data_IF_381629608615
#
_entry.id   IF_381629608615
#
_cell.length_a   1.000
_cell.length_b   1.000
_cell.length_c   1.000
_cell.angle_alpha   90.00
_cell.angle_beta   90.00
_cell.angle_gamma   90.00
#
_symmetry.space_group_name_H-M   'P 1'
#
loop_
_entity.id
_entity.type
_entity.pdbx_description
1 polymer ?
#
# COMPACT_ATOMS: atom_id res chain seq x y z
N UNK A 1 -1.52 3.69 -22.41
CA UNK A 1 -0.41 4.94 -22.29
C UNK A 1 0.91 4.47 -22.67
N UNK A 2 1.56 5.00 -23.22
CA UNK A 2 3.08 4.88 -24.34
C UNK A 2 4.30 5.46 -23.19
N UNK A 3 5.40 4.51 -23.34
CA UNK A 3 6.82 5.28 -22.78
C UNK A 3 6.78 5.97 -22.98
N UNK A 4 7.33 7.24 -21.92
CA UNK A 4 7.65 8.61 -21.82
C UNK A 4 6.38 9.39 -21.52
N UNK A 5 4.97 9.06 -21.26
CA UNK A 5 3.92 9.43 -21.39
C UNK A 5 4.16 9.83 -19.50
N UNK A 6 3.29 10.86 -19.10
CA UNK A 6 3.16 11.00 -17.50
C UNK A 6 1.90 10.99 -17.12
N UNK A 7 1.48 10.46 -16.22
CA UNK A 7 0.05 9.75 -15.50
C UNK A 7 0.10 11.14 -14.20
N UNK A 8 -0.74 12.18 -14.30
CA UNK A 8 -1.01 13.43 -14.26
C UNK A 8 -1.84 13.48 -12.80
N UNK A 9 -2.52 13.01 -11.72
CA UNK A 9 -3.92 12.85 -10.76
C UNK A 9 -3.25 14.36 -10.00
N UNK A 10 -4.82 14.60 -9.28
CA UNK A 10 -4.75 15.81 -8.20
C UNK A 10 -4.36 15.24 -6.60
N UNK A 11 -4.81 13.60 -6.57
CA UNK A 11 -4.64 13.47 -5.06
C UNK A 11 -4.28 11.93 -5.19
N UNK A 12 -3.17 11.22 -4.21
CA UNK A 12 -3.03 9.89 -4.62
C UNK A 12 -4.34 8.97 -3.98
N UNK A 13 -5.20 9.29 -3.41
CA UNK A 13 -6.73 8.93 -2.80
C UNK A 13 -7.70 8.64 -4.16
N UNK A 14 -7.49 9.29 -5.75
CA UNK A 14 -7.96 9.01 -6.61
C UNK A 14 -7.81 8.22 -7.25
N UNK A 15 -7.08 7.16 -7.33
CA UNK A 15 -6.54 6.12 -7.58
C UNK A 15 -6.86 4.91 -7.51
N UNK A 16 -7.19 4.41 -5.78
CA UNK A 16 -6.81 3.32 -5.37
C UNK A 16 -7.53 3.33 -4.29
N UNK A 17 -8.46 2.19 -4.06
CA UNK A 17 -8.96 1.96 -2.69
C UNK A 17 -8.02 1.53 -1.63
N UNK A 18 -7.06 1.50 -1.73
CA UNK A 18 -5.51 0.78 -0.98
C UNK A 18 -4.81 1.52 -1.04
N UNK A 19 -3.93 1.53 -0.22
CA UNK A 19 -2.47 2.15 -0.77
C UNK A 19 -1.66 1.18 -1.15
N UNK A 20 -1.36 -0.12 -1.04
CA UNK A 20 -0.91 -1.39 -1.49
C UNK A 20 -1.35 -1.17 -3.04
N UNK A 21 -2.34 -1.04 -3.11
CA UNK A 21 -2.73 -1.39 -4.79
C UNK A 21 -2.27 -0.15 -5.43
N UNK A 22 -1.99 1.24 -4.99
CA UNK A 22 -1.71 2.54 -5.85
C UNK A 22 -0.16 2.30 -5.49
N UNK A 23 0.90 1.41 -4.69
CA UNK A 23 1.75 1.40 -5.01
C UNK A 23 2.02 0.45 -6.00
N UNK A 24 1.53 -0.80 -6.09
CA UNK A 24 1.95 -1.55 -7.36
C UNK A 24 1.76 -0.92 -8.31
N UNK A 25 0.16 -0.05 -8.59
CA UNK A 25 -0.31 0.24 -9.97
C UNK A 25 0.84 1.17 -10.38
N UNK A 26 1.06 1.93 -9.46
CA UNK A 26 2.67 3.13 -9.80
C UNK A 26 4.04 2.67 -10.04
N UNK A 27 4.32 1.72 -9.35
CA UNK A 27 5.45 0.89 -9.48
C UNK A 27 5.77 0.01 -11.34
N UNK A 28 4.62 -0.71 -11.82
CA UNK A 28 3.91 -1.16 -13.22
C UNK A 28 3.96 0.28 -14.10
N UNK A 29 3.63 1.31 -13.95
CA UNK A 29 3.97 2.61 -14.24
C UNK A 29 4.97 2.77 -15.24
N UNK A 30 6.13 3.00 -13.58
CA UNK A 30 7.59 3.31 -13.83
C UNK A 30 8.44 1.95 -14.48
N UNK A 31 7.94 0.38 -14.22
CA UNK A 31 8.40 -0.38 -14.91
C UNK A 31 8.20 0.05 -16.43
N UNK A 32 7.05 -0.01 -16.99
CA UNK A 32 6.38 0.91 -18.41
C UNK A 32 7.55 1.78 -18.96
N UNK A 33 7.59 2.63 -17.82
CA UNK A 33 8.76 3.75 -18.63
C UNK A 33 7.77 5.04 -18.18
N UNK A 34 7.03 5.09 -17.97
CA UNK A 34 5.46 5.94 -17.51
C UNK A 34 5.89 6.70 -16.30
N UNK A 35 5.58 8.09 -16.24
CA UNK A 35 6.23 8.97 -15.29
C UNK A 35 4.47 9.01 -14.59
N UNK A 36 5.24 9.07 -13.23
CA UNK A 36 3.69 9.48 -12.36
C UNK A 36 3.98 10.81 -11.47
N UNK A 37 2.92 11.67 -11.61
CA UNK A 37 2.67 13.33 -10.58
C UNK A 37 1.66 12.95 -10.21
N UNK A 38 1.76 13.51 -8.60
CA UNK A 38 0.18 14.12 -7.84
C UNK A 38 0.38 15.85 -7.53
N UNK A 39 -0.44 16.61 -8.20
CA UNK A 39 -0.39 17.34 -7.71
C UNK A 39 -0.44 18.35 -5.78
N UNK A 40 -1.23 17.98 -5.12
CA UNK A 40 -1.45 18.07 -4.21
C UNK A 40 0.06 17.87 -2.90
N UNK A 41 0.45 16.48 -3.21
CA UNK A 41 1.23 16.06 -2.63
C UNK A 41 3.04 16.13 -3.12
N UNK A 42 2.88 17.07 -4.17
CA UNK A 42 3.56 17.13 -4.53
C UNK A 42 4.69 15.91 -5.39
N UNK A 43 4.43 14.77 -5.71
CA UNK A 43 5.31 13.72 -5.83
C UNK A 43 5.49 13.78 -7.49
N UNK A 44 6.66 13.54 -8.21
CA UNK A 44 7.26 13.24 -9.91
C UNK A 44 7.79 12.52 -9.78
N UNK A 45 7.45 11.11 -10.33
CA UNK A 45 8.99 10.27 -10.54
C UNK A 45 9.36 10.31 -11.63
N UNK A 46 9.47 11.79 -12.62
CA UNK A 46 10.31 11.69 -13.68
C UNK A 46 11.32 12.00 -13.00
N UNK A 47 11.81 12.76 -12.04
CA UNK A 47 12.81 13.03 -11.17
C UNK A 47 13.45 11.91 -10.29
N UNK A 48 14.92 11.61 -10.14
CA UNK A 48 15.35 10.97 -9.14
C UNK A 48 15.24 11.25 -7.70
N UNK A 49 14.77 12.55 -7.11
CA UNK A 49 14.18 12.79 -5.99
C UNK A 49 12.47 11.88 -5.78
N UNK A 50 11.54 12.58 -6.68
CA UNK A 50 10.45 12.25 -6.87
C UNK A 50 10.48 10.53 -6.79
N UNK A 51 11.43 10.20 -7.24
CA UNK A 51 11.05 8.37 -7.26
C UNK A 51 11.78 7.78 -5.85
N UNK A 52 13.02 8.89 -5.08
CA UNK A 52 12.87 8.49 -3.91
C UNK A 52 12.06 8.25 -2.88
N UNK A 53 10.87 9.37 -2.91
CA UNK A 53 10.48 9.87 -2.27
C UNK A 53 9.17 8.62 -2.37
N UNK A 54 9.23 8.60 -3.49
CA UNK A 54 7.89 7.31 -3.70
C UNK A 54 8.23 6.26 -2.98
N UNK A 55 9.54 5.79 -3.41
CA UNK A 55 9.87 4.64 -2.52
C UNK A 55 10.05 4.49 -1.30
N UNK A 56 10.17 5.30 -0.56
CA UNK A 56 9.63 5.93 0.77
C UNK A 56 8.20 5.44 1.17
N UNK A 57 7.47 5.94 0.56
CA UNK A 57 5.79 5.72 0.36
C UNK A 57 6.10 4.16 0.16
N UNK A 58 6.32 3.84 -0.71
CA UNK A 58 6.08 1.95 -1.07
C UNK A 58 6.87 1.34 0.69
N UNK A 59 7.46 1.20 1.17
CA UNK A 59 8.17 0.82 1.84
C UNK A 59 7.30 1.67 3.71
N UNK A 60 6.83 2.36 3.34
CA UNK A 60 6.06 2.70 4.80
C UNK A 60 4.35 2.04 4.31
N UNK A 61 3.67 1.91 3.27
CA UNK A 61 2.51 1.43 3.13
C UNK A 61 2.95 0.19 3.49
N UNK A 62 4.04 -0.74 2.81
CA UNK A 62 3.88 -2.27 3.75
C UNK A 62 4.36 -2.62 5.10
N UNK A 63 4.76 -1.44 5.04
CA UNK A 63 5.15 -1.98 6.51
C UNK A 63 3.88 -1.76 7.21
N UNK A 64 3.02 -0.45 6.74
CA UNK A 64 1.68 -0.49 7.87
C UNK A 64 0.72 -1.55 7.87
N UNK A 65 0.49 -2.05 6.52
CA UNK A 65 0.46 -3.35 5.97
C UNK A 65 0.67 -4.47 6.95
N UNK A 66 1.85 -4.75 7.25
CA UNK A 66 2.87 -5.76 7.69
C UNK A 66 1.97 -5.66 9.49
N UNK A 67 1.68 -4.65 10.10
CA UNK A 67 1.44 -3.98 11.54
C UNK A 67 -0.60 -4.52 11.38
N UNK A 68 -0.81 -4.18 10.59
CA UNK A 68 -2.14 -4.36 10.57
C UNK A 68 -2.39 -6.07 10.36
N UNK A 69 -1.77 -6.58 9.55
CA UNK A 69 -1.96 -8.07 9.55
C UNK A 69 -1.45 -8.86 10.41
N UNK A 70 -0.48 -8.55 11.55
CA UNK A 70 0.21 -8.83 13.00
C UNK A 70 -0.84 -8.92 13.71
N UNK A 71 -1.51 -7.59 13.82
CA UNK A 71 -2.41 -7.06 14.91
C UNK A 71 -3.50 -8.29 14.42
N UNK A 72 -4.51 -8.63 13.19
CA UNK A 72 -5.74 -8.97 13.10
C UNK A 72 -5.01 -10.38 13.70
N UNK A 73 -3.65 -11.34 12.83
CA UNK A 73 -3.58 -12.80 13.31
C UNK A 73 -3.46 -12.78 15.13
N UNK A 74 -3.19 -11.33 15.82
CA UNK A 74 -3.13 -11.70 17.13
C UNK A 74 -4.66 -11.74 17.69
N UNK A 75 -5.13 -11.03 17.03
CA UNK A 75 -6.67 -11.19 17.21
C UNK A 75 -7.76 -12.35 17.39
N UNK A 76 -7.46 -13.31 15.78
CA UNK A 76 -8.20 -14.69 15.54
C UNK A 76 -7.39 -15.55 16.31
N UNK A 77 -5.75 -15.29 16.62
CA UNK A 77 -5.55 -16.55 17.37
C UNK A 77 -5.65 -16.38 19.35
N UNK A 78 -6.26 -15.17 19.77
CA UNK A 78 -6.97 -15.31 20.73
C UNK A 78 -8.47 -15.61 20.72
N UNK A 79 -8.99 -15.35 19.88
CA UNK A 79 -10.91 -16.03 19.61
C UNK A 79 -10.61 -17.01 19.56
N UNK A 80 -9.49 -17.96 18.80
CA UNK A 80 -9.74 -19.19 18.70
C UNK A 80 -9.11 -19.98 20.05
N UNK A 81 -7.99 -19.22 21.05
CA UNK A 81 -7.91 -20.18 22.30
C UNK A 81 -9.11 -20.03 23.38
N UNK A 82 -9.84 -18.75 23.28
CA UNK A 82 -11.32 -18.52 23.67
C UNK A 82 -12.44 -19.70 23.29
N UNK A 83 -12.66 -19.80 22.10
CA UNK A 83 -13.75 -20.54 21.87
C UNK A 83 -13.32 -22.10 22.08
N UNK A 84 -11.79 -22.55 22.31
CA UNK A 84 -11.23 -23.83 22.55
C UNK A 84 -11.38 -24.03 24.14
N UNK A 85 -11.71 -22.96 25.23
CA UNK A 85 -11.71 -23.13 26.19
C UNK A 85 -13.54 -22.91 26.78
N UNK A 86 -14.02 -22.71 26.12
CA UNK A 86 -15.15 -22.37 26.09
C UNK A 86 -16.49 -24.08 25.67
N UNK A 87 -15.58 -24.15 24.90
CA UNK A 87 -16.05 -26.19 23.85
C UNK A 87 -15.59 -27.42 25.59
N UNK A 88 -14.61 -27.00 25.78
CA UNK A 88 -13.88 -27.98 27.14
C UNK A 88 -14.54 -27.90 28.37
N UNK A 89 -15.22 -26.78 28.24
CA UNK A 89 -16.16 -26.52 30.03
C UNK A 89 -17.89 -26.99 29.85
N UNK A 90 -17.77 -27.90 28.66
CA UNK A 90 -19.09 -28.36 28.32
C UNK A 90 -19.44 -29.54 27.84
N UNK A 91 -18.25 -30.30 28.41
CA UNK A 91 -17.91 -32.05 28.76
C UNK A 91 -18.16 -32.34 30.13
#
# INVERSE_FOLDING_TARGET
MRKGDTLTVWRLDRIGRTTVGLIQFVTELNEKGIHFKSISENIDTSSASGKLIFQIFCVLAEHERNVLIERTNAGLSLQELEGKMEAGQKE
#
